data_IF_238349022161
#
_entry.id   IF_238349022161
#
_cell.length_a   1.000
_cell.length_b   1.000
_cell.length_c   1.000
_cell.angle_alpha   90.00
_cell.angle_beta   90.00
_cell.angle_gamma   90.00
#
_symmetry.space_group_name_H-M   'P 1'
#
loop_
_entity.id
_entity.type
_entity.pdbx_description
1 polymer ?
#
# COMPACT_ATOMS: atom_id res chain seq x y z
N UNK A 1 -32.48 8.31 -8.81
CA UNK A 1 -31.00 7.71 -8.07
C UNK A 1 -29.97 7.39 -8.90
N UNK A 2 -29.43 8.67 -8.93
CA UNK A 2 -28.44 7.76 -9.73
C UNK A 2 -27.18 7.15 -9.09
N UNK A 3 -27.73 5.88 -9.51
CA UNK A 3 -26.24 4.35 -9.23
C UNK A 3 -25.03 4.95 -9.72
N UNK A 4 -24.19 6.03 -8.94
CA UNK A 4 -22.52 5.78 -9.06
C UNK A 4 -22.16 4.97 -9.09
N UNK A 5 -22.27 4.33 -10.66
CA UNK A 5 -21.18 3.07 -10.54
C UNK A 5 -19.87 2.66 -9.93
N UNK A 6 -19.33 2.06 -9.41
CA UNK A 6 -18.10 1.52 -8.92
C UNK A 6 -17.31 1.29 -9.76
N UNK A 7 -15.98 1.25 -9.92
CA UNK A 7 -15.13 0.65 -10.64
C UNK A 7 -13.84 0.79 -9.68
N UNK A 8 -14.01 -1.14 -9.77
CA UNK A 8 -12.77 -1.47 -8.73
C UNK A 8 -11.47 -2.39 -10.08
N UNK A 9 -10.31 -1.83 -9.89
CA UNK A 9 -9.14 -2.25 -10.36
C UNK A 9 -8.86 -3.39 -9.57
N UNK A 10 -9.13 -4.30 -9.63
CA UNK A 10 -8.52 -5.77 -9.11
C UNK A 10 -7.22 -5.59 -9.32
N UNK A 11 -6.29 -5.39 -7.99
CA UNK A 11 -4.56 -5.42 -8.06
C UNK A 11 -4.42 -6.64 -7.18
N UNK A 12 -5.55 -7.15 -6.19
CA UNK A 12 -4.79 -7.86 -5.37
C UNK A 12 -3.90 -9.28 -5.76
N UNK A 13 -3.85 -9.83 -7.30
CA UNK A 13 -2.67 -10.41 -7.42
C UNK A 13 -1.74 -10.19 -7.39
N UNK A 14 -1.21 -8.90 -7.16
CA UNK A 14 0.34 -8.35 -6.91
C UNK A 14 0.20 -8.19 -5.41
N UNK A 15 -0.32 -7.91 -4.37
CA UNK A 15 -0.07 -8.50 -3.15
C UNK A 15 1.41 -8.97 -2.27
N UNK A 16 1.07 -10.56 -2.79
CA UNK A 16 2.26 -11.54 -2.66
C UNK A 16 3.78 -10.98 -3.23
N UNK A 17 3.61 -10.13 -4.89
CA UNK A 17 4.92 -9.87 -5.03
C UNK A 17 5.39 -8.71 -4.78
N UNK A 18 4.32 -7.63 -4.23
CA UNK A 18 5.39 -6.56 -3.54
C UNK A 18 5.35 -7.29 -1.93
N UNK A 19 5.13 -7.98 -1.24
CA UNK A 19 6.29 -8.29 -0.21
C UNK A 19 7.12 -9.21 -0.09
N UNK A 20 7.10 -9.93 -1.06
CA UNK A 20 8.73 -10.62 -1.84
C UNK A 20 9.48 -9.91 -2.52
N UNK A 21 8.98 -8.50 -2.97
CA UNK A 21 10.04 -7.96 -3.70
C UNK A 21 11.38 -7.74 -2.77
N UNK A 22 10.97 -7.37 -1.40
CA UNK A 22 12.50 -7.18 -0.51
C UNK A 22 13.40 -7.77 -0.35
N UNK A 23 14.59 -7.78 -0.12
CA UNK A 23 15.53 -8.61 -0.15
C UNK A 23 15.52 -8.60 1.70
N UNK A 24 16.30 -10.01 2.43
CA UNK A 24 16.67 -9.95 3.67
C UNK A 24 15.45 -9.75 4.50
N UNK A 25 16.09 -9.30 5.21
CA UNK A 25 14.94 -8.57 6.77
C UNK A 25 14.73 -7.34 6.54
N UNK A 26 14.12 -6.65 5.29
CA UNK A 26 13.99 -5.31 5.30
C UNK A 26 12.39 -5.38 4.43
N UNK A 27 11.95 -4.12 4.64
CA UNK A 27 10.36 -4.03 4.04
C UNK A 27 11.00 -3.29 2.84
N UNK A 28 10.09 -3.53 1.93
CA UNK A 28 9.60 -2.78 0.57
C UNK A 28 9.48 -1.58 0.04
N UNK A 29 10.30 -0.89 0.25
CA UNK A 29 9.41 0.87 -0.04
C UNK A 29 9.21 1.06 -1.82
N UNK A 30 8.33 1.76 -1.55
CA UNK A 30 7.59 1.90 -2.89
C UNK A 30 7.08 3.28 -2.81
N UNK A 31 7.88 4.08 -4.25
CA UNK A 31 7.37 5.34 -4.19
C UNK A 31 6.63 6.03 -5.80
N UNK A 32 5.56 6.30 -5.95
CA UNK A 32 4.84 6.44 -6.66
C UNK A 32 4.23 8.26 -6.73
N UNK A 33 4.03 8.60 -7.82
CA UNK A 33 3.33 10.05 -7.88
C UNK A 33 1.88 10.11 -7.30
N UNK A 34 1.36 11.10 -7.13
CA UNK A 34 0.01 10.96 -6.49
C UNK A 34 -0.95 10.97 -7.59
N UNK A 35 -2.36 9.97 -7.09
CA UNK A 35 -3.27 9.43 -7.97
C UNK A 35 -3.15 7.90 -8.64
N UNK A 36 -1.65 7.53 -7.70
CA UNK A 36 -1.60 5.82 -8.63
C UNK A 36 -2.41 5.01 -7.53
N UNK A 37 -3.44 5.15 -6.64
CA UNK A 37 -3.93 4.18 -5.76
C UNK A 37 -3.21 3.75 -4.86
N UNK A 38 -1.83 4.40 -4.29
CA UNK A 38 -1.21 4.12 -3.45
C UNK A 38 -1.95 3.57 -1.85
N UNK A 39 -3.15 4.60 -1.18
CA UNK A 39 -3.48 4.54 0.08
C UNK A 39 -4.58 3.34 -0.14
N UNK A 40 -4.80 3.04 -1.20
CA UNK A 40 -6.07 2.26 -1.53
C UNK A 40 -5.54 0.63 -1.68
N UNK A 41 -4.55 0.42 -2.41
CA UNK A 41 -3.33 -0.43 -2.49
C UNK A 41 -3.02 -1.04 -0.72
N UNK A 42 -2.33 -0.36 -0.13
CA UNK A 42 -2.00 -0.02 1.11
C UNK A 42 -2.93 -1.05 2.20
N UNK A 43 -4.48 0.18 1.92
CA UNK A 43 -5.27 -0.65 2.75
C UNK A 43 -5.94 -2.20 2.57
N UNK A 44 -5.77 -2.57 1.06
CA UNK A 44 -6.53 -3.90 0.58
C UNK A 44 -5.32 -4.74 1.14
N UNK A 45 -3.82 -4.31 1.03
CA UNK A 45 -2.83 -5.02 1.89
C UNK A 45 -2.84 -5.24 2.94
N UNK A 46 -3.45 -4.29 4.04
CA UNK A 46 -3.59 -4.32 5.17
C UNK A 46 -4.96 -5.35 5.52
N UNK A 47 -6.06 -5.24 5.03
CA UNK A 47 -7.11 -5.96 5.19
C UNK A 47 -6.89 -8.09 4.65
N UNK A 48 -5.85 -8.03 4.01
CA UNK A 48 -5.30 -9.58 3.43
C UNK A 48 -4.83 -10.24 4.05
N UNK A 49 -3.72 -9.32 5.12
CA UNK A 49 -3.00 -9.88 6.35
C UNK A 49 -3.42 -9.55 7.82
N UNK A 50 -4.34 -8.95 7.59
CA UNK A 50 -5.15 -8.67 9.33
C UNK A 50 -5.72 -9.63 10.38
N UNK A 51 -5.36 -10.05 11.28
CA UNK A 51 -5.45 -11.22 11.82
C UNK A 51 -6.98 -10.98 12.75
N UNK A 52 -7.21 -9.74 12.83
CA UNK A 52 -8.33 -8.92 13.65
C UNK A 52 -9.70 -9.66 13.11
N UNK A 53 -9.67 -9.79 11.97
CA UNK A 53 -11.20 -10.53 11.25
C UNK A 53 -10.76 -11.77 10.55
N UNK A 54 -10.74 -13.38 12.06
CA UNK A 54 -10.18 -14.27 11.35
C UNK A 54 -11.43 -15.13 9.80
N UNK A 55 -10.70 -15.42 8.81
CA UNK A 55 -11.12 -15.73 7.41
C UNK A 55 -11.84 -14.96 6.67
N UNK A 56 -11.81 -13.37 6.76
CA UNK A 56 -12.44 -11.93 6.46
C UNK A 56 -11.22 -12.14 5.05
N UNK A 57 -10.18 -12.48 4.76
CA UNK A 57 -9.38 -12.33 3.61
C UNK A 57 -9.65 -13.61 3.15
N UNK A 58 -9.96 -14.49 3.38
CA UNK A 58 -10.37 -16.02 2.72
C UNK A 58 -12.28 -15.49 1.99
N UNK A 59 -12.94 -14.58 2.80
CA UNK A 59 -14.26 -14.29 2.11
C UNK A 59 -14.17 -13.04 0.96
N UNK A 60 -13.41 -12.03 1.52
CA UNK A 60 -13.24 -11.28 0.91
C UNK A 60 -12.37 -10.99 -0.44
N UNK A 61 -11.62 -12.21 -0.26
CA UNK A 61 -10.63 -12.09 -1.23
C UNK A 61 -10.98 -13.63 -2.26
N UNK A 62 -11.89 -14.68 -1.78
CA UNK A 62 -11.94 -15.85 -2.92
C UNK A 62 -12.30 -15.64 -4.76
N UNK A 63 -12.88 -14.67 -4.64
CA UNK A 63 -12.97 -13.97 -6.22
C UNK A 63 -12.00 -13.47 -6.80
N UNK A 64 -11.31 -12.91 -5.86
CA UNK A 64 -10.03 -12.17 -6.53
C UNK A 64 -8.98 -12.89 -7.24
N UNK A 65 -7.86 -12.36 -7.82
CA UNK A 65 -7.15 -12.73 -8.30
C UNK A 65 -5.92 -13.20 -7.17
N UNK A 66 -5.97 -13.46 -5.93
CA UNK A 66 -5.28 -14.00 -4.95
C UNK A 66 -5.53 -14.92 -4.93
N UNK A 67 -7.11 -14.93 -4.88
CA UNK A 67 -7.90 -16.73 -4.35
C UNK A 67 -7.81 -17.65 -5.46
N UNK A 68 -7.48 -17.57 -6.60
CA UNK A 68 -7.50 -18.44 -7.84
C UNK A 68 -7.09 -20.03 -7.66
N UNK A 69 -7.33 -20.69 -7.48
CA UNK A 69 -7.45 -22.24 -7.32
C UNK A 69 -5.81 -22.67 -7.87
N UNK A 70 -5.09 -23.09 -7.13
CA UNK A 70 -3.54 -23.55 -7.38
C UNK A 70 -2.52 -22.60 -6.54
N UNK A 71 -3.09 -21.07 -6.39
CA UNK A 71 -2.25 -20.26 -5.78
C UNK A 71 -2.30 -20.83 -4.66
N UNK A 72 -0.57 -20.70 -3.34
CA UNK A 72 -0.60 -21.04 -2.39
C UNK A 72 -1.47 -19.07 -1.07
N UNK A 73 -1.53 -19.23 -0.48
CA UNK A 73 -2.19 -18.11 0.17
C UNK A 73 -1.76 -17.27 1.25
N UNK A 74 -0.55 -17.78 1.15
CA UNK A 74 0.86 -17.20 1.90
C UNK A 74 0.47 -16.92 3.17
N UNK A 75 0.88 -16.02 4.18
CA UNK A 75 0.67 -15.55 5.60
C UNK A 75 -0.70 -14.60 5.52
N UNK A 76 -1.69 -15.17 5.10
CA UNK A 76 -2.75 -14.13 5.00
C UNK A 76 -3.67 -14.61 6.62
N UNK A 77 -4.15 -13.53 7.03
CA UNK A 77 -5.00 -13.24 7.93
C UNK A 77 -3.96 -13.35 9.54
N UNK A 78 -2.26 -13.32 8.94
CA UNK A 78 -1.27 -13.77 10.12
C UNK A 78 -1.27 -12.75 11.32
N UNK A 79 -0.88 -11.77 10.57
CA UNK A 79 0.00 -10.12 11.08
C UNK A 79 -1.44 -9.66 12.20
N UNK A 80 -0.40 -8.90 13.29
CA UNK A 80 -1.56 -7.85 13.47
C UNK A 80 -0.89 -6.53 13.13
N UNK A 81 -1.37 -6.07 12.01
CA UNK A 81 -1.33 -5.03 11.21
C UNK A 81 -1.03 -3.54 11.96
N UNK A 82 0.04 -2.59 12.14
CA UNK A 82 -0.33 -1.75 12.35
C UNK A 82 0.53 -0.59 11.30
N UNK A 83 -1.10 0.48 10.93
CA UNK A 83 -0.66 1.23 10.13
C UNK A 83 -0.34 2.64 10.62
N UNK A 84 0.11 3.45 9.85
CA UNK A 84 1.09 4.89 10.29
C UNK A 84 1.56 6.11 8.99
N UNK A 85 -0.17 6.46 9.04
CA UNK A 85 -0.20 8.02 7.87
C UNK A 85 0.51 9.12 8.49
N UNK A 86 1.86 9.05 7.33
CA UNK A 86 2.69 10.43 8.15
C UNK A 86 2.46 11.84 7.55
N UNK A 87 0.79 11.51 6.70
CA UNK A 87 0.43 12.85 6.20
C UNK A 87 -0.12 13.39 7.43
N UNK A 88 -0.05 13.23 8.76
CA UNK A 88 -0.90 13.67 9.56
C UNK A 88 -0.15 14.17 10.57
N UNK A 89 1.01 14.31 10.39
CA UNK A 89 2.19 15.39 10.64
C UNK A 89 2.67 16.62 10.44
N UNK A 90 2.93 17.60 11.39
CA UNK A 90 3.13 19.25 11.28
C UNK A 90 4.78 18.99 10.90
N UNK A 91 5.15 19.53 9.85
CA UNK A 91 6.23 19.68 9.27
C UNK A 91 6.50 21.10 9.19
N UNK A 92 6.35 21.78 9.73
CA UNK A 92 6.72 23.25 9.73
C UNK A 92 7.25 23.59 10.53
N UNK A 93 7.99 23.41 11.26
CA UNK A 93 9.35 23.08 12.25
C UNK A 93 9.49 21.75 12.41
N UNK A 94 10.72 22.05 13.28
CA UNK A 94 11.11 20.53 13.92
C UNK A 94 10.46 19.99 15.30
N UNK A 95 10.31 21.07 16.06
CA UNK A 95 9.85 20.99 17.13
C UNK A 95 8.08 20.27 17.16
N UNK A 96 7.38 21.44 16.06
CA UNK A 96 6.03 20.72 15.75
C UNK A 96 5.81 19.16 14.75
N UNK A 97 7.22 18.93 14.05
CA UNK A 97 6.72 17.81 14.01
C UNK A 97 7.70 16.40 14.99
N UNK A 98 8.25 16.86 15.70
CA UNK A 98 8.50 15.97 16.61
C UNK A 98 7.30 15.71 17.71
N UNK A 99 6.66 16.99 18.15
CA UNK A 99 5.35 16.41 18.92
C UNK A 99 4.48 15.99 18.31
N UNK A 100 3.64 16.28 17.06
CA UNK A 100 2.91 15.96 16.18
C UNK A 100 3.29 14.02 15.68
N UNK A 101 4.65 13.64 15.58
CA UNK A 101 4.96 12.50 15.12
C UNK A 101 4.98 11.69 16.75
N UNK A 102 5.20 12.15 17.64
CA UNK A 102 4.92 11.19 18.99
C UNK A 102 3.30 10.89 19.36
N UNK A 103 2.45 12.26 19.07
CA UNK A 103 1.18 12.26 18.99
C UNK A 103 0.79 11.29 18.59
N UNK A 104 1.54 11.00 17.05
CA UNK A 104 0.83 10.06 15.77
C UNK A 104 1.61 8.48 16.55
N UNK A 105 2.42 8.41 16.77
CA UNK A 105 3.27 7.54 17.39
C UNK A 105 2.07 6.65 18.36
N UNK A 106 1.73 7.36 19.55
CA UNK A 106 1.15 7.04 20.77
C UNK A 106 0.02 6.71 20.44
N UNK A 107 -0.85 7.60 19.52
CA UNK A 107 -2.30 7.00 18.83
C UNK A 107 -2.66 5.46 18.38
N UNK A 108 -1.59 5.65 17.31
CA UNK A 108 -1.64 4.63 16.04
C UNK A 108 -1.36 3.30 17.33
N UNK A 109 -0.71 3.33 18.34
CA UNK A 109 -0.11 2.17 19.62
C UNK A 109 -1.41 2.11 20.13
N UNK A 110 -2.10 3.01 20.86
CA UNK A 110 -3.28 3.06 21.34
C UNK A 110 -4.68 1.83 20.27
N UNK A 111 -4.41 2.47 19.43
CA UNK A 111 -5.67 2.08 18.26
C UNK A 111 -5.32 0.37 18.22
N UNK A 112 -3.67 -0.15 18.00
CA UNK A 112 -3.38 -0.83 17.63
C UNK A 112 -3.35 -2.00 18.83
N UNK A 113 -3.52 -1.49 19.94
CA UNK A 113 -3.30 -2.44 21.12
C UNK A 113 -4.96 -2.81 21.60
N UNK A 114 -5.82 -1.46 21.46
CA UNK A 114 -7.52 -1.71 21.74
C UNK A 114 -7.63 -2.72 20.38
N UNK A 115 -7.36 -2.46 18.97
CA UNK A 115 -8.01 -3.83 18.19
C UNK A 115 -7.61 -4.90 18.45
N UNK A 116 -6.62 -5.33 18.59
CA UNK A 116 -6.13 -6.59 19.40
C UNK A 116 -5.89 -7.00 20.88
N UNK A 117 -6.62 -5.97 21.67
CA UNK A 117 -6.69 -6.92 23.07
C UNK A 117 -7.04 -8.34 23.55
N UNK A 118 -7.55 -9.10 22.47
CA UNK A 118 -8.40 -10.34 22.74
C UNK A 118 -7.31 -11.31 22.48
N UNK A 119 -6.75 -10.91 21.28
CA UNK A 119 -5.81 -11.71 20.39
C UNK A 119 -4.66 -11.98 21.46
N UNK A 120 -4.28 -10.50 21.97
CA UNK A 120 -2.83 -10.45 23.08
C UNK A 120 -3.28 -10.97 24.22
N UNK A 121 -4.23 -11.00 25.08
CA UNK A 121 -4.71 -11.40 26.07
C UNK A 121 -3.53 -10.56 27.06
N UNK A 122 -3.69 -8.94 26.85
CA UNK A 122 -2.81 -8.36 27.71
C UNK A 122 -3.45 -7.73 28.40
N UNK A 123 -3.58 -8.03 30.17
CA UNK A 123 -3.90 -7.19 31.47
C UNK A 123 -3.77 -5.74 31.45
N UNK A 124 -4.68 -4.97 31.49
CA UNK A 124 -5.20 -3.45 31.83
C UNK A 124 -3.96 -2.48 32.53
N UNK A 125 -3.17 -3.78 33.72
CA UNK A 125 -2.13 -2.47 34.22
C UNK A 125 -0.82 -2.97 32.98
N UNK A 126 -0.96 -3.63 32.06
CA UNK A 126 0.36 -3.42 31.08
C UNK A 126 -0.26 -3.08 30.13
N UNK A 127 -0.99 -2.68 29.55
CA UNK A 127 -1.52 -1.27 28.92
C UNK A 127 -1.73 -0.74 29.17
N UNK A 128 -2.08 -0.18 30.72
CA UNK A 128 -1.92 0.98 31.03
C UNK A 128 0.35 1.68 31.07
N UNK A 129 0.98 0.59 31.29
CA UNK A 129 2.19 1.01 31.40
C UNK A 129 3.06 1.33 29.87
N UNK A 130 2.12 0.49 29.09
CA UNK A 130 2.31 0.44 27.52
C UNK A 130 2.42 2.19 27.12
N UNK A 131 0.92 2.82 27.39
CA UNK A 131 0.28 3.78 27.13
C UNK A 131 1.15 5.22 27.84
N UNK A 132 1.83 4.92 28.68
CA UNK A 132 1.55 6.12 30.16
C UNK A 132 2.54 7.05 29.61
N UNK A 133 3.55 6.65 28.41
CA UNK A 133 4.10 7.97 28.57
C UNK A 133 4.55 7.64 26.82
N UNK A 134 4.14 9.22 26.02
CA UNK A 134 3.90 9.21 25.12
C UNK A 134 4.55 8.75 23.60
N UNK A 135 5.94 9.62 24.25
CA UNK A 135 7.36 9.51 23.11
C UNK A 135 8.04 8.25 23.55
N UNK A 136 7.48 7.11 24.46
CA UNK A 136 8.16 5.88 24.33
C UNK A 136 7.25 4.43 24.16
N UNK A 137 5.70 4.66 24.00
CA UNK A 137 4.83 4.03 23.82
C UNK A 137 5.18 3.43 22.56
N UNK A 138 5.01 3.48 21.54
CA UNK A 138 5.64 2.48 20.23
C UNK A 138 6.75 1.58 20.62
N UNK A 139 7.93 2.16 20.97
CA UNK A 139 9.00 1.41 21.65
C UNK A 139 8.58 0.17 22.62
N UNK A 140 8.07 0.79 23.37
CA UNK A 140 7.37 -0.64 24.87
C UNK A 140 6.72 -0.77 24.14
N UNK A 141 5.73 -0.58 23.20
CA UNK A 141 4.40 -1.42 22.81
C UNK A 141 5.18 -2.90 21.58
N UNK A 142 6.37 -2.32 20.89
CA UNK A 142 6.88 -3.41 19.83
C UNK A 142 7.79 -4.33 21.16
N UNK A 143 8.47 -4.10 22.18
CA UNK A 143 9.00 -4.64 23.63
C UNK A 143 8.39 -5.58 24.22
N UNK A 144 6.82 -5.18 24.34
CA UNK A 144 5.76 -5.90 24.74
C UNK A 144 5.95 -7.48 23.60
N UNK A 145 5.54 -6.81 22.51
CA UNK A 145 5.21 -7.54 21.63
C UNK A 145 6.33 -8.70 21.60
N UNK A 146 7.51 -8.84 21.49
CA UNK A 146 8.22 -9.87 21.75
C UNK A 146 8.22 -11.34 22.42
N UNK A 147 7.48 -11.09 23.64
CA UNK A 147 7.14 -12.00 24.39
C UNK A 147 5.46 -12.40 23.46
N UNK A 148 4.63 -11.88 23.01
CA UNK A 148 3.66 -12.51 21.77
C UNK A 148 4.09 -13.39 20.92
N UNK A 149 3.38 -14.46 21.03
CA UNK A 149 3.80 -15.12 19.61
C UNK A 149 2.85 -14.77 18.40
N UNK A 150 2.96 -13.26 17.84
CA UNK A 150 2.59 -13.09 16.93
C UNK A 150 3.58 -12.03 16.53
N UNK A 151 3.39 -11.76 14.64
CA UNK A 151 4.23 -10.99 14.59
C UNK A 151 3.48 -9.79 14.16
N UNK A 152 4.05 -8.17 13.87
CA UNK A 152 3.37 -7.19 13.18
C UNK A 152 3.76 -7.35 11.95
N UNK A 153 2.99 -6.43 11.19
CA UNK A 153 2.33 -6.27 9.36
C UNK A 153 2.68 -4.64 9.86
N UNK A 154 3.98 -3.98 9.60
CA UNK A 154 4.51 -2.28 9.91
C UNK A 154 3.99 -1.53 8.03
N UNK A 155 3.09 -0.95 7.91
CA UNK A 155 2.28 -0.52 7.00
C UNK A 155 2.46 1.19 7.10
N UNK A 156 3.87 1.94 6.49
CA UNK A 156 3.93 3.26 6.76
C UNK A 156 3.45 4.03 5.39
N UNK A 157 2.42 4.70 5.58
CA UNK A 157 1.89 5.30 4.55
C UNK A 157 2.68 6.78 4.27
N UNK A 158 2.76 7.20 2.81
CA UNK A 158 2.91 8.66 2.63
C UNK A 158 4.26 8.71 3.60
N UNK A 159 5.25 8.49 3.57
CA UNK A 159 6.94 8.42 4.39
C UNK A 159 7.10 9.64 4.03
N UNK A 160 6.77 9.96 2.26
CA UNK A 160 7.21 11.68 1.73
C UNK A 160 6.93 12.70 2.74
N UNK A 161 5.18 12.90 2.71
CA UNK A 161 5.07 13.81 3.07
C UNK A 161 5.56 15.11 3.57
N UNK A 162 5.96 14.48 5.00
CA UNK A 162 7.21 15.41 5.81
C UNK A 162 7.98 16.52 5.16
N UNK A 163 8.85 15.32 4.55
CA UNK A 163 10.14 16.42 3.66
C UNK A 163 9.33 17.62 2.33
N UNK A 164 7.93 16.96 1.94
CA UNK A 164 7.59 18.18 1.01
C UNK A 164 6.90 19.35 1.77
N UNK A 165 6.47 18.80 2.60
CA UNK A 165 5.39 20.25 3.42
C UNK A 165 6.39 21.03 4.61
N UNK A 166 7.63 20.29 4.25
CA UNK A 166 8.81 20.94 5.05
C UNK A 166 9.54 22.52 4.27
N UNK A 167 9.63 23.44 5.01
CA UNK A 167 9.69 24.88 4.78
C UNK A 167 11.12 25.45 3.65
N UNK A 168 11.84 24.53 4.35
CA UNK A 168 13.58 24.64 4.23
C UNK A 168 14.48 23.30 3.92
N UNK A 169 15.13 23.34 3.68
CA UNK A 169 16.38 22.01 3.73
C UNK A 169 16.53 21.78 5.54
N UNK A 170 16.88 22.92 6.03
CA UNK A 170 17.66 22.42 7.40
C UNK A 170 15.99 21.99 7.79
N UNK A 171 14.91 22.42 8.00
CA UNK A 171 13.75 21.26 8.46
C UNK A 171 13.56 20.06 8.24
N UNK A 172 13.95 20.20 6.55
CA UNK A 172 14.02 18.47 5.93
C UNK A 172 14.94 17.89 6.95
N UNK A 173 16.16 18.54 7.09
CA UNK A 173 17.21 17.53 7.61
C UNK A 173 17.05 17.16 8.70
N UNK A 174 16.30 17.99 9.65
CA UNK A 174 15.69 17.47 10.80
C UNK A 174 14.74 16.68 11.17
N UNK A 175 13.95 16.84 10.58
CA UNK A 175 12.50 16.01 10.20
C UNK A 175 12.95 14.51 9.98
N UNK A 176 14.39 14.09 9.05
CA UNK A 176 14.84 12.73 8.83
C UNK A 176 15.71 12.51 10.14
N UNK A 177 16.14 13.56 11.12
CA UNK A 177 16.56 13.19 12.27
C UNK A 177 15.76 12.33 13.24
N UNK A 178 14.78 13.06 13.18
CA UNK A 178 13.38 12.96 14.53
C UNK A 178 12.56 11.25 13.99
N UNK A 179 12.50 11.47 12.59
CA UNK A 179 11.58 10.28 12.18
C UNK A 179 13.09 8.99 12.41
N UNK A 180 13.65 9.30 11.74
CA UNK A 180 14.88 8.32 12.00
C UNK A 180 14.92 7.63 13.77
N UNK A 181 15.52 8.74 14.99
CA UNK A 181 15.20 8.68 15.83
C UNK A 181 13.85 7.30 16.53
N UNK A 182 12.52 8.33 16.28
CA UNK A 182 11.31 7.42 17.04
C UNK A 182 10.62 6.69 16.06
N UNK A 183 10.97 6.44 15.04
CA UNK A 183 10.26 5.44 14.16
C UNK A 183 11.46 4.41 13.64
N UNK A 184 12.27 5.03 12.76
CA UNK A 184 13.43 4.25 11.85
C UNK A 184 14.14 3.02 12.56
N UNK A 185 14.80 3.72 13.88
CA UNK A 185 15.88 3.63 14.27
C UNK A 185 15.09 1.68 15.45
N UNK A 186 14.03 2.08 15.88
CA UNK A 186 13.16 1.11 16.99
C UNK A 186 12.73 0.62 15.26
N UNK A 187 11.88 0.47 14.48
CA UNK A 187 11.45 -0.54 13.79
C UNK A 187 12.67 -1.24 12.61
N UNK A 188 13.89 -0.68 12.67
CA UNK A 188 15.02 -1.63 12.16
C UNK A 188 15.31 -2.80 13.19
N UNK A 189 15.21 -2.00 14.75
CA UNK A 189 15.74 -3.13 15.62
C UNK A 189 14.63 -4.44 15.94
N UNK A 190 13.33 -3.66 15.72
CA UNK A 190 12.28 -4.74 15.71
C UNK A 190 11.69 -5.59 14.62
N UNK A 191 12.69 -5.44 12.71
CA UNK A 191 12.86 -5.91 12.42
C UNK A 191 13.58 -7.03 12.12
N UNK A 192 14.72 -6.56 12.75
CA UNK A 192 15.88 -7.42 13.30
C UNK A 192 15.69 -8.94 13.51
N UNK A 193 14.70 -9.11 14.74
CA UNK A 193 14.19 -9.77 15.83
C UNK A 193 13.01 -10.14 15.56
N UNK A 194 12.00 -10.26 14.45
CA UNK A 194 11.53 -10.75 14.00
C UNK A 194 9.87 -10.12 14.51
N UNK A 195 10.00 -9.21 15.60
CA UNK A 195 8.61 -8.63 16.39
C UNK A 195 7.76 -7.80 14.59
N UNK A 196 8.65 -7.35 13.82
CA UNK A 196 7.77 -6.88 12.87
C UNK A 196 8.44 -7.83 11.98
N UNK A 197 7.52 -8.80 11.38
CA UNK A 197 7.72 -9.91 10.11
C UNK A 197 7.20 -9.78 9.55
N UNK A 198 6.86 -8.56 8.89
CA UNK A 198 6.30 -7.68 7.04
C UNK A 198 6.01 -6.39 7.62
N UNK A 199 5.89 -5.88 6.20
CA UNK A 199 5.17 -4.57 5.92
C UNK A 199 5.56 -3.82 4.88
N UNK A 200 5.35 -2.91 4.86
CA UNK A 200 5.34 -1.79 3.05
C UNK A 200 5.94 -0.57 3.68
N UNK A 201 6.28 0.32 2.74
CA UNK A 201 7.07 2.00 2.91
C UNK A 201 6.61 2.11 1.89
N UNK A 202 5.39 3.01 1.98
CA UNK A 202 4.66 3.91 1.08
C UNK A 202 5.07 4.92 0.17
N UNK A 203 5.63 5.82 -0.30
CA UNK A 203 5.44 7.54 -0.48
C UNK A 203 5.39 7.52 -1.82
N UNK A 204 5.86 9.08 -2.22
CA UNK A 204 5.50 9.82 -3.28
C UNK A 204 7.13 10.89 -3.77
N UNK A 205 7.18 10.52 -4.74
CA UNK A 205 8.95 10.92 -5.45
C UNK A 205 8.93 12.26 -4.45
N UNK A 206 10.15 12.37 -3.73
CA UNK A 206 11.28 13.19 -3.50
C UNK A 206 11.85 12.49 -4.24
N UNK A 207 13.15 13.29 -4.86
CA UNK A 207 14.66 13.01 -5.84
C UNK A 207 15.13 11.76 -5.64
N UNK A 208 15.24 10.51 -6.42
CA UNK A 208 16.28 9.22 -6.68
C UNK A 208 17.08 9.64 -5.36
N UNK A 209 17.55 9.07 -4.16
CA UNK A 209 18.82 8.83 -3.45
C UNK A 209 18.67 8.33 -1.83
N UNK A 210 17.49 9.25 -1.38
CA UNK A 210 17.49 8.99 -0.17
C UNK A 210 16.43 7.82 0.79
N UNK A 211 16.70 6.92 0.92
CA UNK A 211 15.73 6.06 2.22
C UNK A 211 15.52 6.91 3.25
N UNK A 212 16.22 8.32 3.61
CA UNK A 212 16.10 8.75 5.03
C UNK A 212 16.34 7.87 5.55
N UNK A 213 15.31 8.70 7.03
CA UNK A 213 15.21 7.70 8.08
C UNK A 213 15.10 6.10 8.17
N UNK A 214 14.17 5.41 6.69
CA UNK A 214 13.75 4.25 6.38
C UNK A 214 15.22 3.46 5.74
N UNK A 215 16.71 3.87 5.75
CA UNK A 215 17.73 2.93 5.12
C UNK A 215 17.82 1.77 5.37
N UNK A 216 18.19 1.43 6.46
CA UNK A 216 18.47 0.39 7.16
C UNK A 216 17.51 -0.56 7.47
N UNK A 217 16.69 -0.28 6.94
CA UNK A 217 15.15 -1.30 7.12
C UNK A 217 14.17 -1.62 6.23
N UNK A 218 14.08 -0.72 4.82
CA UNK A 218 14.01 -1.01 3.45
C UNK A 218 15.07 -0.89 2.53
N UNK A 219 14.45 -2.13 1.68
CA UNK A 219 14.90 -2.36 0.11
C UNK A 219 13.73 -1.27 -0.83
N UNK A 220 14.43 -0.21 -1.34
CA UNK A 220 14.03 0.34 -2.27
C UNK A 220 13.27 -0.32 -3.73
N UNK A 221 12.12 -1.02 -3.65
CA UNK A 221 11.53 -1.66 -4.65
C UNK A 221 10.24 -0.84 -5.70
N UNK A 222 11.15 0.55 -5.61
CA UNK A 222 10.16 1.47 -6.72
C UNK A 222 9.91 1.03 -8.13
N UNK A 223 11.46 0.42 -8.39
CA UNK A 223 11.76 0.03 -10.01
C UNK A 223 11.47 -1.69 -10.33
N UNK A 224 11.40 -1.94 -9.09
CA UNK A 224 11.13 -4.03 -8.93
C UNK A 224 10.01 -4.21 -10.14
N UNK A 225 10.19 -5.02 -10.73
CA UNK A 225 9.47 -5.76 -11.78
C UNK A 225 8.20 -6.25 -11.23
N UNK A 226 8.10 -6.54 -9.71
CA UNK A 226 7.22 -7.75 -8.97
C UNK A 226 6.52 -6.49 -8.67
N UNK A 227 6.55 -5.29 -8.63
CA UNK A 227 5.53 -3.81 -8.05
C UNK A 227 4.93 -3.12 -8.91
N UNK A 228 5.31 -3.24 -10.38
CA UNK A 228 4.85 -2.37 -11.40
C UNK A 228 3.64 -2.55 -11.99
N UNK A 229 3.15 -3.36 -11.62
CA UNK A 229 1.19 -3.22 -11.87
C UNK A 229 0.78 -3.10 -10.57
N UNK A 230 0.79 -3.23 -9.19
CA UNK A 230 0.47 -2.86 -8.34
C UNK A 230 -0.56 -1.36 -8.29
N UNK A 231 0.31 -0.75 -8.59
CA UNK A 231 0.02 0.96 -8.38
C UNK A 231 -0.12 1.35 -9.86
N UNK A 232 -1.16 2.16 -10.14
CA UNK A 232 -1.22 2.81 -11.35
C UNK A 232 -2.27 1.96 -12.49
N UNK A 233 -2.86 2.09 -13.37
CA UNK A 233 -3.78 1.24 -14.81
C UNK A 233 -2.37 1.30 -15.72
N UNK A 234 -2.09 -0.22 -15.88
CA UNK A 234 -1.52 -0.70 -16.97
C UNK A 234 -2.17 -0.33 -18.76
N UNK A 235 -1.37 -0.19 -19.63
CA UNK A 235 -2.16 0.30 -21.03
C UNK A 235 -2.98 -1.66 -21.11
N UNK A 236 -2.63 -2.42 -20.93
CA UNK A 236 -4.26 -3.38 -21.07
C UNK A 236 -5.10 -3.23 -20.12
N UNK A 237 -4.98 -2.56 -19.03
CA UNK A 237 -6.77 -1.99 -18.44
C UNK A 237 -6.83 -0.80 -18.47
N UNK A 238 -6.53 -0.21 -19.20
CA UNK A 238 -7.15 1.27 -19.71
C UNK A 238 -8.06 0.58 -21.01
N UNK A 239 -7.52 -0.40 -21.61
CA UNK A 239 -8.13 -1.11 -22.79
C UNK A 239 -9.16 -1.52 -22.43
N UNK A 240 -9.41 -2.42 -21.49
CA UNK A 240 -10.33 -3.19 -20.83
C UNK A 240 -11.28 -2.25 -20.47
N UNK A 241 -11.38 -0.89 -19.76
CA UNK A 241 -11.63 -0.12 -18.84
C UNK A 241 -12.76 1.01 -20.27
N UNK A 242 -11.67 0.98 -21.10
CA UNK A 242 -12.42 1.54 -22.55
C UNK A 242 -13.17 0.90 -23.45
N UNK A 243 -12.86 -0.44 -23.69
CA UNK A 243 -14.51 -1.31 -24.27
C UNK A 243 -15.18 -1.53 -22.86
N UNK A 244 -15.33 -1.43 -21.81
CA UNK A 244 -16.97 -1.73 -21.25
C UNK A 244 -17.36 0.01 -21.15
N UNK A 245 -16.57 1.12 -20.98
CA UNK A 245 -17.03 2.51 -20.43
C UNK A 245 -17.57 3.08 -21.79
N UNK A 246 -16.52 3.12 -22.98
CA UNK A 246 -16.74 3.90 -23.94
C UNK A 246 -16.63 3.42 -24.93
N UNK A 247 -16.85 1.92 -24.76
CA UNK A 247 -16.80 0.90 -26.06
C UNK A 247 -16.15 1.81 -27.75
N UNK A 248 -15.04 2.02 -27.35
CA UNK A 248 -14.45 3.22 -28.53
C UNK A 248 -12.82 2.88 -28.23
N UNK A 249 -12.06 2.49 -29.46
CA UNK A 249 -10.80 2.11 -29.38
C UNK A 249 -9.65 3.13 -28.97
N UNK A 250 -10.77 4.44 -29.81
CA UNK A 250 -9.91 5.79 -29.18
C UNK A 250 -9.40 6.05 -27.39
N UNK A 251 -10.08 5.69 -26.56
CA UNK A 251 -9.80 5.56 -25.23
C UNK A 251 -8.19 5.34 -24.74
N UNK A 252 -8.10 4.67 -25.21
CA UNK A 252 -6.72 4.69 -24.99
C UNK A 252 -5.39 5.32 -25.34
N UNK A 253 -5.78 5.88 -26.49
CA UNK A 253 -4.72 6.51 -27.37
C UNK A 253 -5.12 7.79 -26.70
N UNK A 254 -6.51 8.05 -26.34
CA UNK A 254 -6.26 9.94 -25.67
C UNK A 254 -6.04 9.53 -24.25
N UNK A 255 -5.84 8.81 -23.37
CA UNK A 255 -5.33 8.36 -22.42
C UNK A 255 -3.54 8.46 -22.39
N UNK A 256 -3.19 8.11 -23.47
CA UNK A 256 -1.80 7.98 -23.59
C UNK A 256 -1.18 9.54 -24.13
N UNK A 257 -2.02 10.07 -24.84
CA UNK A 257 -1.93 11.39 -25.24
C UNK A 257 -2.39 12.69 -23.95
N UNK A 258 -2.68 12.67 -22.98
CA UNK A 258 -3.47 13.54 -22.11
C UNK A 258 -2.82 13.43 -20.65
N UNK A 259 -2.18 11.66 -20.55
CA UNK A 259 -2.15 11.22 -19.21
C UNK A 259 -0.35 11.00 -19.21
N UNK A 260 0.35 11.28 -17.98
CA UNK A 260 1.46 11.24 -18.28
C UNK A 260 1.99 9.21 -17.91
N UNK A 261 2.27 9.13 -18.52
CA UNK A 261 2.79 7.49 -18.51
C UNK A 261 4.51 7.38 -17.80
N UNK A 262 4.47 6.17 -17.04
CA UNK A 262 5.74 5.85 -16.86
C UNK A 262 5.96 4.38 -16.78
N UNK A 263 7.15 4.41 -16.84
CA UNK A 263 8.06 2.72 -17.34
C UNK A 263 8.54 2.56 -16.15
N UNK A 264 7.96 1.23 -15.19
CA UNK A 264 8.91 0.54 -14.22
C UNK A 264 9.59 -0.77 -14.27
N UNK A 265 10.59 -0.94 -13.94
CA UNK A 265 11.01 -2.53 -14.36
C UNK A 265 12.43 -2.60 -14.41
N UNK A 266 13.50 -2.11 -14.12
CA UNK A 266 14.87 -1.96 -13.91
C UNK A 266 15.62 -3.65 -13.77
N UNK A 267 15.08 -4.27 -13.51
CA UNK A 267 15.42 -6.34 -13.55
C UNK A 267 14.94 -6.86 -14.79
N UNK A 268 13.70 -6.18 -15.23
CA UNK A 268 13.18 -6.83 -16.80
C UNK A 268 14.86 -6.47 -17.65
N UNK A 269 15.38 -5.33 -17.91
CA UNK A 269 16.07 -5.19 -18.82
C UNK A 269 17.60 -5.79 -18.81
N UNK A 270 17.89 -5.85 -17.14
CA UNK A 270 18.85 -6.98 -16.45
C UNK A 270 18.85 -8.54 -16.86
N UNK A 271 17.57 -9.30 -17.10
CA UNK A 271 17.37 -10.88 -17.54
C UNK A 271 17.44 -10.77 -19.20
N UNK A 272 17.91 -11.27 -19.57
CA UNK A 272 17.34 -11.95 -20.47
C UNK A 272 16.43 -13.00 -20.63
N UNK A 273 15.81 -12.54 -21.98
CA UNK A 273 14.26 -12.99 -22.33
C UNK A 273 14.07 -14.86 -21.95
N UNK A 274 15.30 -15.52 -21.64
CA UNK A 274 15.12 -16.64 -20.85
C UNK A 274 14.88 -16.84 -19.84
N UNK A 275 14.91 -15.66 -18.84
CA UNK A 275 15.20 -15.87 -17.45
C UNK A 275 13.80 -15.01 -16.76
N UNK A 276 12.90 -14.73 -17.72
CA UNK A 276 11.91 -14.01 -17.57
C UNK A 276 10.76 -14.86 -16.77
N UNK A 277 10.97 -14.98 -15.52
CA UNK A 277 9.70 -15.30 -14.96
C UNK A 277 10.64 -14.77 -13.41
N UNK A 278 9.55 -14.44 -12.85
CA UNK A 278 9.42 -14.27 -11.43
C UNK A 278 9.94 -14.92 -9.93
N UNK A 279 9.92 -14.54 -8.74
CA UNK A 279 10.45 -15.34 -7.62
C UNK A 279 9.43 -16.45 -6.99
N UNK A 280 8.32 -16.45 -7.87
CA UNK A 280 7.03 -17.01 -7.79
C UNK A 280 6.21 -18.48 -9.06
N UNK A 281 7.63 -17.41 -10.17
CA UNK A 281 7.77 -18.70 -11.10
C UNK A 281 6.40 -18.20 -12.09
N UNK A 282 6.37 -16.75 -12.45
CA UNK A 282 5.07 -16.38 -13.26
C UNK A 282 5.87 -15.72 -14.02
N UNK A 283 5.88 -15.91 -15.73
CA UNK A 283 6.50 -15.65 -16.69
C UNK A 283 6.11 -14.09 -16.75
N UNK A 284 7.62 -13.22 -16.56
CA UNK A 284 7.48 -11.67 -17.00
C UNK A 284 7.07 -11.32 -18.49
N UNK A 285 5.92 -10.68 -18.25
CA UNK A 285 5.40 -9.64 -19.42
C UNK A 285 6.55 -8.38 -19.90
N UNK A 286 6.90 -8.04 -20.84
CA UNK A 286 7.45 -6.54 -21.10
C UNK A 286 7.19 -5.74 -20.30
N UNK A 287 7.82 -4.65 -20.09
CA UNK A 287 6.94 -3.60 -19.06
C UNK A 287 6.16 -2.86 -19.60
N UNK A 288 5.05 -2.32 -19.39
CA UNK A 288 4.07 -1.61 -19.58
C UNK A 288 4.22 -0.35 -19.50
N UNK A 289 3.73 0.50 -20.11
CA UNK A 289 3.49 1.95 -19.36
C UNK A 289 2.16 2.04 -18.29
N UNK A 290 2.41 2.66 -17.30
CA UNK A 290 1.54 2.37 -16.53
C UNK A 290 0.98 4.45 -16.37
N UNK A 291 -0.35 4.62 -15.61
CA UNK A 291 -0.68 5.52 -16.05
C UNK A 291 -1.94 5.78 -14.04
N UNK A 292 -1.55 7.17 -13.86
CA UNK A 292 -2.11 7.59 -13.02
C UNK A 292 -4.06 6.98 -12.73
N UNK A 293 -4.49 6.42 -12.15
CA UNK A 293 -5.94 6.19 -11.52
C UNK A 293 -7.03 7.57 -11.76
N UNK A 294 -6.23 7.82 -11.31
CA UNK A 294 -7.33 9.72 -10.99
C UNK A 294 -7.24 10.51 -12.19
N UNK A 295 -6.22 10.33 -13.16
CA UNK A 295 -6.43 10.52 -14.30
C UNK A 295 -6.97 10.31 -15.24
N UNK A 296 -7.02 8.52 -15.29
CA UNK A 296 -7.70 7.75 -16.03
C UNK A 296 -8.79 8.09 -15.73
N UNK A 297 -9.68 7.81 -14.36
CA UNK A 297 -10.40 8.05 -14.28
C UNK A 297 -11.15 9.60 -14.75
N UNK A 298 -10.80 10.77 -14.63
CA UNK A 298 -11.19 11.75 -14.78
C UNK A 298 -11.45 12.09 -16.83
N UNK A 299 -10.70 11.34 -17.71
CA UNK A 299 -10.90 11.16 -18.68
C UNK A 299 -12.12 10.24 -18.85
N UNK A 300 -12.52 8.97 -18.26
CA UNK A 300 -13.59 8.62 -18.28
C UNK A 300 -15.19 9.08 -18.00
N UNK A 301 -14.70 9.88 -16.33
CA UNK A 301 -16.06 10.97 -16.50
C UNK A 301 -16.12 11.63 -17.35
N UNK A 302 -15.49 11.87 -18.34
CA UNK A 302 -15.62 13.02 -19.60
C UNK A 302 -16.55 12.13 -20.93
N UNK A 303 -16.56 10.86 -20.61
CA UNK A 303 -16.85 9.79 -21.81
C UNK A 303 -18.27 9.10 -21.42
N UNK A 304 -18.59 9.24 -19.83
CA UNK A 304 -19.20 8.29 -19.56
C UNK A 304 -20.70 8.50 -20.31
N UNK A 305 -21.43 7.41 -20.93
CA UNK A 305 -22.52 7.16 -21.83
C UNK A 305 -22.93 6.33 -20.86
N UNK A 306 -24.03 6.13 -20.12
CA UNK A 306 -25.23 5.47 -19.22
C UNK A 306 -25.42 3.78 -20.17
N UNK A 307 -24.88 2.65 -19.89
CA UNK A 307 -25.17 1.82 -20.62
C UNK A 307 -26.18 1.48 -20.15
N UNK A 308 -27.41 1.98 -20.99
CA UNK A 308 -28.91 1.05 -21.03
C UNK A 308 -28.84 -0.24 -20.84
N UNK A 309 -27.95 -1.07 -19.82
CA UNK A 309 -27.71 -2.64 -19.70
C UNK A 309 -29.19 -3.22 -19.40
N UNK A 310 -30.11 -2.78 -18.75
CA UNK A 310 -31.66 -2.95 -19.38
C UNK A 310 -32.50 -2.69 -20.10
N UNK A 311 -32.02 -3.65 -21.42
CA UNK A 311 -33.18 -3.45 -22.60
C UNK A 311 -34.43 -4.13 -21.78
N UNK A 312 -35.37 -3.06 -21.41
CA UNK A 312 -36.45 -3.36 -20.72
C UNK A 312 -37.14 -4.23 -22.00
N UNK A 313 -36.66 -5.07 -22.98
CA UNK A 313 -37.58 -5.75 -24.32
C UNK A 313 -38.31 -6.89 -23.99
N UNK A 314 -37.96 -7.63 -22.56
CA UNK A 314 -38.62 -8.78 -22.51
C UNK A 314 -40.16 -8.92 -21.78
N UNK A 315 -40.63 -7.80 -21.13
CA UNK A 315 -41.89 -7.92 -20.62
C UNK A 315 -42.87 -7.57 -21.37
N UNK A 316 -43.35 -7.12 -22.40
CA UNK A 316 -44.37 -6.76 -23.47
C UNK A 316 -44.87 -7.51 -24.14
N UNK A 317 -45.49 -8.62 -23.91
CA UNK A 317 -46.32 -9.55 -25.14
C UNK A 317 -46.92 -10.81 -24.32
N UNK A 318 -47.55 -10.70 -23.25
CA UNK A 318 -48.65 -11.55 -22.83
C UNK A 318 -49.61 -10.93 -21.67
N UNK A 319 -50.54 -10.37 -22.75
CA UNK A 319 -52.03 -10.50 -22.29
C UNK A 319 -52.51 -9.53 -23.66
N UNK A 320 -52.64 -10.43 -24.52
CA UNK A 320 -53.70 -10.19 -25.43
C UNK A 320 -54.56 -11.69 -25.87
#
# INVERSE_FOLDING_TARGET
MEENGAVWADKTAELLSVISSAEGCTLPLVVRPSGFGKTTFLNTLTDYYDAAIPGFADVAFEATQCGFPGRKPGNRSWYLVMHLDLARTDSSSREKFRESLVRLLHSETECFIHKYIELLEWPADRVARILEYPETAFDVCLNAMRYSQRSIFLAIDNFTTPYKNAPDAETRDAIDDELYLYLGAVAEEFLGCGVIGNGIVVGEGVGCGSRGAFDGMTTDCTQAYAVRHAFGFTRTEVKQLGMIFSQDDSFVDDVQKLVPSYVYGREFESLHPKYAYTRDGRKMRPPEPVFAMDAVWKILEGRWEPLDVFDRKCLLDLDD
#
